data_IF_847531421158
#
_entry.id   IF_847531421158
#
_cell.length_a   1.000
_cell.length_b   1.000
_cell.length_c   1.000
_cell.angle_alpha   90.00
_cell.angle_beta   90.00
_cell.angle_gamma   90.00
#
_symmetry.space_group_name_H-M   'P 1'
#
loop_
_entity.id
_entity.type
_entity.pdbx_description
1 polymer ?
#
# COMPACT_ATOMS: atom_id res chain seq x y z
N UNK A 1 -12.40 -3.73 -13.62
CA UNK A 1 -11.96 -2.59 -12.67
C UNK A 1 -10.69 -2.56 -12.37
N UNK A 2 -9.99 -1.10 -12.13
CA UNK A 2 -8.75 -0.80 -11.63
C UNK A 2 -7.45 -0.94 -10.68
N UNK A 3 -6.84 -0.80 -10.79
CA UNK A 3 -5.77 -1.19 -9.38
C UNK A 3 -6.07 -0.48 -8.24
N UNK A 4 -6.20 1.11 -8.86
CA UNK A 4 -6.97 2.23 -8.04
C UNK A 4 -8.10 1.70 -7.10
N UNK A 5 -8.75 1.42 -7.84
CA UNK A 5 -10.33 0.67 -7.45
C UNK A 5 -10.50 -0.18 -6.40
N UNK A 6 -9.18 -1.28 -7.11
CA UNK A 6 -8.87 -2.33 -6.04
C UNK A 6 -8.10 -2.09 -5.01
N UNK A 7 -6.97 -1.03 -5.02
CA UNK A 7 -6.69 -0.28 -3.21
C UNK A 7 -7.58 0.46 -2.97
N UNK A 8 -8.73 0.66 -3.02
CA UNK A 8 -9.91 1.63 -2.56
C UNK A 8 -10.66 0.83 -2.02
N UNK A 9 -10.82 -0.67 -2.34
CA UNK A 9 -11.70 -2.00 -1.83
C UNK A 9 -11.10 -2.73 -0.94
N UNK A 10 -9.54 -2.66 -1.12
CA UNK A 10 -8.97 -2.96 -0.35
C UNK A 10 -8.85 -2.21 1.45
N UNK A 11 -9.01 -0.95 1.39
CA UNK A 11 -9.21 -0.03 2.54
C UNK A 11 -10.28 0.13 2.95
N UNK A 12 -11.71 -0.35 2.37
CA UNK A 12 -12.75 -0.50 2.61
C UNK A 12 -13.06 -1.39 3.16
N UNK A 13 -12.73 -2.67 2.74
CA UNK A 13 -13.30 -4.08 3.00
C UNK A 13 -12.55 -4.68 4.37
N UNK A 14 -11.23 -4.51 4.24
CA UNK A 14 -10.40 -4.58 5.17
C UNK A 14 -10.20 -3.69 6.40
N UNK A 15 -10.59 -4.39 7.81
CA UNK A 15 -10.55 -3.07 8.39
C UNK A 15 -9.14 -3.13 9.38
N UNK A 16 -8.42 -3.97 9.32
CA UNK A 16 -7.13 -3.92 9.99
C UNK A 16 -6.19 -3.54 8.51
N UNK A 17 -6.32 -3.86 7.44
CA UNK A 17 -5.56 -2.59 6.31
C UNK A 17 -6.00 -1.32 6.23
N UNK A 18 -7.55 -1.28 6.50
CA UNK A 18 -7.23 0.18 7.19
C UNK A 18 -6.84 0.78 8.06
N UNK A 19 -6.91 0.20 9.26
CA UNK A 19 -6.58 0.72 10.52
C UNK A 19 -4.84 0.92 10.40
N UNK A 20 -4.03 -0.22 10.01
CA UNK A 20 -2.91 -0.18 9.80
C UNK A 20 -2.24 1.09 8.78
N UNK A 21 -3.11 1.45 7.82
CA UNK A 21 -2.69 2.48 6.93
C UNK A 21 -2.94 3.61 7.60
N UNK A 22 -4.16 4.14 8.49
CA UNK A 22 -4.44 5.01 9.21
C UNK A 22 -2.81 5.70 9.95
N UNK A 23 -2.24 4.42 10.45
CA UNK A 23 -1.05 4.46 11.47
C UNK A 23 -0.32 4.88 11.14
N UNK A 24 0.01 4.63 9.43
CA UNK A 24 1.37 5.42 8.84
C UNK A 24 1.09 6.73 8.38
N UNK A 25 0.10 6.26 8.02
CA UNK A 25 -0.31 8.67 7.84
C UNK A 25 0.20 8.88 9.16
N UNK A 26 -0.84 8.77 9.94
CA UNK A 26 0.47 9.48 11.42
C UNK A 26 1.45 9.94 11.55
N UNK A 27 1.98 8.20 11.60
CA UNK A 27 3.62 8.53 11.81
C UNK A 27 4.09 9.70 10.71
N UNK A 28 3.94 9.23 9.28
CA UNK A 28 4.52 10.28 8.23
C UNK A 28 3.94 11.74 8.50
N UNK A 29 2.82 12.11 8.94
CA UNK A 29 2.57 13.23 9.04
C UNK A 29 3.43 14.48 10.57
N UNK A 30 3.66 13.40 11.33
CA UNK A 30 4.44 13.49 12.54
C UNK A 30 5.96 13.43 12.64
N UNK A 31 6.14 13.29 11.26
CA UNK A 31 7.73 13.06 11.01
C UNK A 31 8.79 14.41 10.83
N UNK A 32 8.97 14.87 11.24
CA UNK A 32 9.48 16.03 10.50
C UNK A 32 11.05 15.53 9.94
N UNK A 33 11.39 13.80 9.71
CA UNK A 33 12.49 13.47 9.57
C UNK A 33 12.42 13.16 7.82
N UNK A 34 13.20 13.44 6.95
CA UNK A 34 12.83 13.38 5.90
C UNK A 34 13.04 11.95 4.84
N UNK A 35 13.08 11.03 5.80
CA UNK A 35 13.16 9.59 5.48
C UNK A 35 12.17 8.93 6.12
N UNK A 36 11.67 9.15 7.25
CA UNK A 36 10.69 8.39 8.07
C UNK A 36 9.23 8.53 7.35
N UNK A 37 9.02 8.69 6.21
CA UNK A 37 7.74 8.27 5.85
C UNK A 37 8.23 6.59 4.83
N UNK A 38 9.20 6.70 3.92
CA UNK A 38 9.80 5.34 3.59
C UNK A 38 9.63 4.31 4.06
N UNK A 39 10.35 4.16 5.17
CA UNK A 39 10.33 3.03 6.10
C UNK A 39 9.26 2.46 6.44
N UNK A 40 8.36 3.81 6.77
CA UNK A 40 7.00 2.97 7.35
C UNK A 40 6.02 2.62 6.30
N UNK A 41 5.67 3.16 5.00
CA UNK A 41 5.43 3.04 3.99
C UNK A 41 5.68 1.72 3.32
N UNK A 42 7.00 1.07 3.61
CA UNK A 42 7.49 0.02 3.46
C UNK A 42 7.63 -1.35 3.92
N UNK A 43 7.40 -1.17 5.43
CA UNK A 43 6.32 -1.76 6.64
C UNK A 43 5.15 -2.51 6.29
N UNK A 44 4.58 -1.00 5.62
CA UNK A 44 2.90 -1.54 5.40
C UNK A 44 2.63 -1.93 4.03
N UNK A 45 3.79 -1.80 3.17
CA UNK A 45 4.34 -2.77 1.85
C UNK A 45 3.96 -4.09 2.00
N UNK A 46 5.16 -4.32 3.32
CA UNK A 46 5.33 -5.72 3.55
C UNK A 46 4.21 -6.29 3.97
N UNK A 47 3.64 -5.84 5.13
CA UNK A 47 2.47 -6.70 5.79
C UNK A 47 1.41 -6.84 4.97
N UNK A 48 1.35 -5.87 3.84
CA UNK A 48 0.12 -6.01 2.64
C UNK A 48 0.60 -7.74 2.02
N UNK A 49 2.17 -7.99 1.67
CA UNK A 49 2.14 -8.99 1.37
C UNK A 49 1.58 -10.19 1.77
N UNK A 50 0.88 -11.03 1.29
CA UNK A 50 0.33 -12.44 1.59
C UNK A 50 -0.60 -12.42 2.23
N UNK A 51 -1.43 -11.39 2.54
CA UNK A 51 -2.92 -10.82 3.06
C UNK A 51 -3.87 -11.76 1.66
N UNK A 52 -4.95 -12.52 2.25
CA UNK A 52 -5.81 -12.96 1.74
C UNK A 52 -7.08 -12.21 0.88
N UNK A 53 -7.31 -11.06 1.59
CA UNK A 53 -7.96 -9.70 1.13
C UNK A 53 -7.31 -8.92 -0.30
N UNK A 54 -5.73 -8.72 -0.07
CA UNK A 54 -4.77 -8.11 -1.52
C UNK A 54 -5.36 -9.59 -2.84
N UNK A 55 -5.14 -10.60 -2.23
CA UNK A 55 -5.41 -11.57 -3.74
C UNK A 55 -6.45 -11.71 -4.11
N UNK A 56 -7.77 -11.54 -3.16
CA UNK A 56 -8.97 -11.34 -3.78
C UNK A 56 -9.23 -9.93 -4.50
N UNK A 57 -8.72 -8.89 -4.23
CA UNK A 57 -9.37 -7.22 -4.48
C UNK A 57 -8.23 -7.25 -5.79
N UNK A 58 -7.10 -8.27 -5.72
CA UNK A 58 -6.29 -7.99 -7.02
C UNK A 58 -6.77 -9.03 -8.59
N UNK A 59 -7.03 -10.02 -7.88
CA UNK A 59 -8.08 -11.20 -8.87
C UNK A 59 -9.38 -10.50 -9.48
N UNK A 60 -10.48 -9.44 -8.58
CA UNK A 60 -11.27 -9.40 -8.89
C UNK A 60 -11.04 -8.40 -9.88
N UNK A 61 -9.91 -7.55 -9.41
CA UNK A 61 -9.40 -6.60 -10.66
C UNK A 61 -9.04 -6.82 -11.77
N UNK A 62 -8.77 -7.83 -12.14
CA UNK A 62 -7.07 -8.46 -13.38
C UNK A 62 -6.16 -8.03 -13.38
N UNK A 63 -6.10 -7.65 -11.88
CA UNK A 63 -4.45 -6.83 -11.97
C UNK A 63 -3.73 -7.65 -11.11
N UNK A 64 -2.40 -7.26 -11.01
CA UNK A 64 -1.54 -8.25 -10.06
C UNK A 64 -0.95 -7.65 -8.52
N UNK A 65 -1.09 -8.36 -7.60
CA UNK A 65 -0.89 -7.93 -6.22
C UNK A 65 0.37 -6.69 -6.08
N UNK A 66 1.18 -6.32 -6.88
CA UNK A 66 1.83 -5.02 -7.08
C UNK A 66 1.36 -4.09 -7.49
N UNK A 67 0.60 -4.21 -7.91
CA UNK A 67 -0.29 -3.09 -9.13
C UNK A 67 -0.78 -2.31 -8.18
N UNK A 68 -1.91 -3.21 -7.31
CA UNK A 68 -2.85 -3.11 -6.57
C UNK A 68 -1.89 -1.89 -5.22
N UNK A 69 -0.56 -2.62 -4.35
CA UNK A 69 0.23 -2.02 -3.60
C UNK A 69 0.71 -0.90 -4.21
N UNK A 70 1.71 -0.50 -5.68
CA UNK A 70 2.04 0.34 -5.92
C UNK A 70 0.60 1.52 -6.53
N UNK A 71 -0.57 1.64 -6.54
CA UNK A 71 -1.55 2.31 -6.62
C UNK A 71 -1.95 2.58 -5.06
N UNK A 72 -1.94 2.26 -4.01
CA UNK A 72 -1.95 2.53 -2.90
C UNK A 72 -1.46 3.43 -2.20
N UNK A 73 0.20 3.12 -2.56
CA UNK A 73 1.64 3.72 -2.34
C UNK A 73 1.66 4.98 -3.34
N UNK A 74 0.80 4.88 -4.16
CA UNK A 74 1.10 6.41 -5.42
C UNK A 74 0.30 6.90 -5.20
N UNK A 75 -0.96 7.14 -4.47
CA UNK A 75 -2.06 7.59 -4.17
C UNK A 75 -1.42 8.24 -2.43
N UNK A 76 -1.00 8.22 -1.87
CA UNK A 76 -0.30 8.54 -0.41
C UNK A 76 1.01 9.06 -0.30
N UNK A 77 2.10 8.57 -1.18
CA UNK A 77 3.46 8.68 -1.24
C UNK A 77 4.12 9.36 -2.60
N UNK A 78 5.18 9.31 -2.77
CA UNK A 78 5.97 10.03 -4.17
C UNK A 78 6.17 8.65 -5.46
N UNK A 79 5.92 9.14 -6.12
CA UNK A 79 5.64 8.08 -7.45
C UNK A 79 6.86 6.93 -7.16
N UNK A 80 8.24 8.02 -6.63
CA UNK A 80 9.40 7.19 -6.72
C UNK A 80 9.53 6.40 -5.70
N UNK A 81 9.07 6.37 -4.59
CA UNK A 81 8.96 5.66 -3.43
C UNK A 81 8.10 4.62 -3.32
N UNK A 82 7.12 4.70 -4.17
CA UNK A 82 5.84 3.54 -4.48
C UNK A 82 6.62 2.64 -5.45
N UNK A 83 7.57 3.29 -6.31
CA UNK A 83 8.21 2.23 -7.28
C UNK A 83 9.23 1.18 -6.65
N UNK A 84 9.99 2.10 -5.62
CA UNK A 84 10.97 1.29 -4.69
C UNK A 84 10.97 0.43 -4.03
N UNK A 85 9.87 0.55 -3.41
CA UNK A 85 9.36 -0.07 -2.58
C UNK A 85 8.64 -1.57 -2.71
N UNK A 86 7.75 -1.11 -4.06
CA UNK A 86 7.04 -1.97 -4.86
C UNK A 86 8.45 -3.60 -5.18
N UNK A 87 9.22 -2.77 -5.89
CA UNK A 87 10.27 -3.84 -6.30
C UNK A 87 10.57 -4.40 -4.84
N UNK A 88 10.76 -3.83 -4.33
CA UNK A 88 11.85 -4.51 -3.11
C UNK A 88 10.95 -5.81 -2.20
N UNK A 89 9.27 -5.66 -2.05
CA UNK A 89 8.50 -6.34 -1.92
C UNK A 89 8.28 -7.06 -2.40
N UNK A 90 8.21 -7.35 -3.75
CA UNK A 90 8.09 -8.59 -4.68
C UNK A 90 8.97 -8.68 -5.77
N UNK A 91 9.85 -8.29 -5.26
CA UNK A 91 11.39 -8.99 -5.82
C UNK A 91 11.37 -10.37 -6.03
#
# INVERSE_FOLDING_TARGET
MTAKKAAEALLMYDADVTERYREVMRRDERSDIKNAGYEEWKEFAFYLKGLWTLSMVAHAAGVTEEQVVAALLKEYGTVSVARGITKLVFA
#
